data_IF_405533038180
#
_entry.id   IF_405533038180
#
_cell.length_a   1.000
_cell.length_b   1.000
_cell.length_c   1.000
_cell.angle_alpha   90.00
_cell.angle_beta   90.00
_cell.angle_gamma   90.00
#
_symmetry.space_group_name_H-M   'P 1'
#
loop_
_entity.id
_entity.type
_entity.pdbx_description
1 polymer ?
#
# COMPACT_ATOMS: atom_id res chain seq x y z
N UNK A 1 0.13 8.92 -16.25
CA UNK A 1 0.59 9.59 -15.23
C UNK A 1 0.40 9.09 -13.54
N UNK A 2 1.39 8.77 -13.33
CA UNK A 2 2.31 8.84 -12.14
C UNK A 2 1.18 7.56 -10.94
N UNK A 3 1.55 6.60 -11.00
CA UNK A 3 1.02 5.52 -10.27
C UNK A 3 2.42 5.43 -9.07
N UNK A 4 3.27 6.32 -8.75
CA UNK A 4 5.19 6.75 -8.29
C UNK A 4 4.77 6.51 -6.67
N UNK A 5 3.57 7.41 -6.09
CA UNK A 5 3.47 7.57 -4.78
C UNK A 5 3.00 6.25 -3.92
N UNK A 6 2.42 5.41 -4.25
CA UNK A 6 2.51 4.18 -3.75
C UNK A 6 3.54 3.29 -3.70
N UNK A 7 3.83 2.86 -4.96
CA UNK A 7 5.37 2.42 -4.88
C UNK A 7 6.71 3.44 -4.08
N UNK A 8 6.63 4.47 -3.88
CA UNK A 8 7.32 5.17 -2.77
C UNK A 8 6.77 4.74 -1.82
N UNK A 9 5.28 5.08 -1.06
CA UNK A 9 5.10 4.40 0.29
C UNK A 9 5.86 3.20 0.37
N UNK A 10 5.60 2.30 -0.06
CA UNK A 10 5.99 0.72 0.12
C UNK A 10 7.64 0.85 0.18
N UNK A 11 8.16 1.30 -0.52
CA UNK A 11 9.54 1.66 -0.65
C UNK A 11 10.12 2.45 0.52
N UNK A 12 9.32 3.36 1.60
CA UNK A 12 9.87 3.69 2.30
C UNK A 12 9.25 3.05 3.42
N UNK A 13 8.20 2.31 3.83
CA UNK A 13 7.63 1.29 4.44
C UNK A 13 8.30 0.31 4.55
N UNK A 14 8.94 -0.20 3.53
CA UNK A 14 10.45 -1.14 3.85
C UNK A 14 11.64 -0.72 4.45
N UNK A 15 12.03 0.06 3.90
CA UNK A 15 13.26 1.09 4.50
C UNK A 15 13.52 1.29 5.96
N UNK A 16 12.01 1.40 6.74
CA UNK A 16 11.80 1.07 7.94
C UNK A 16 12.11 0.12 8.69
N UNK A 17 11.92 -0.63 7.53
CA UNK A 17 11.80 -1.99 8.08
C UNK A 17 10.64 -2.80 8.22
N UNK A 18 9.39 -2.31 8.30
CA UNK A 18 7.95 -2.31 8.03
C UNK A 18 7.56 -3.38 6.49
N UNK A 19 6.80 -4.35 6.81
CA UNK A 19 6.34 -4.98 5.93
C UNK A 19 4.91 -5.11 5.88
N UNK A 20 4.28 -3.98 6.59
CA UNK A 20 2.89 -4.00 7.39
C UNK A 20 2.60 -2.37 7.41
N UNK A 21 0.88 -1.67 6.56
CA UNK A 21 0.73 -0.14 6.68
C UNK A 21 -0.85 -0.18 6.84
N UNK A 22 -1.52 0.33 7.48
CA UNK A 22 -2.88 0.42 7.63
C UNK A 22 -2.90 1.70 7.01
N UNK A 23 -4.70 1.50 6.20
CA UNK A 23 -5.41 2.70 5.76
C UNK A 23 -5.38 3.86 6.27
N UNK A 24 -4.93 4.09 7.29
CA UNK A 24 -5.11 4.92 8.11
C UNK A 24 -3.67 5.66 7.77
N UNK A 25 -2.52 5.03 8.39
CA UNK A 25 -1.93 5.69 8.04
C UNK A 25 -1.33 6.67 6.52
N UNK A 26 -2.08 6.08 5.54
CA UNK A 26 -2.02 5.79 3.63
C UNK A 26 -2.86 6.98 3.43
N UNK A 27 -4.07 7.04 4.42
CA UNK A 27 -4.91 8.41 4.29
C UNK A 27 -3.68 9.69 4.92
N UNK A 28 -3.70 9.51 6.00
CA UNK A 28 -2.37 10.59 6.60
C UNK A 28 -1.65 11.01 5.77
N UNK A 29 -0.64 10.31 5.07
CA UNK A 29 0.58 10.64 4.19
C UNK A 29 0.11 10.65 2.86
N UNK A 30 -1.08 10.99 2.63
CA UNK A 30 -1.23 11.30 1.58
C UNK A 30 -1.97 12.36 1.48
N UNK A 31 -2.81 12.48 2.14
CA UNK A 31 -4.42 13.30 2.34
C UNK A 31 -5.09 13.11 1.07
N UNK A 32 -5.56 12.28 0.10
CA UNK A 32 -6.31 11.17 -0.35
C UNK A 32 -7.55 10.86 0.12
N UNK A 33 -8.42 11.20 -1.14
CA UNK A 33 -9.90 10.52 -1.16
C UNK A 33 -10.24 9.03 -1.25
N UNK A 34 -11.07 8.37 -0.08
CA UNK A 34 -11.10 6.95 0.14
C UNK A 34 -10.88 6.24 -1.50
N UNK A 35 -11.82 6.78 -2.73
CA UNK A 35 -12.53 5.70 -3.38
C UNK A 35 -10.42 5.85 -4.69
N UNK A 36 -10.22 7.16 -4.21
CA UNK A 36 -8.61 7.03 -4.49
C UNK A 36 -7.66 5.87 -4.66
N UNK A 37 -7.68 6.09 -2.40
CA UNK A 37 -6.76 4.51 -2.47
C UNK A 37 -7.32 3.41 -2.32
N UNK A 38 -8.64 3.50 -2.40
CA UNK A 38 -9.29 2.09 -2.57
C UNK A 38 -8.92 1.16 -4.11
N UNK A 39 -9.09 1.90 -5.07
CA UNK A 39 -8.54 2.01 -6.58
C UNK A 39 -7.25 1.41 -6.61
N UNK A 40 -6.16 1.80 -5.94
CA UNK A 40 -4.82 1.60 -5.60
C UNK A 40 -4.71 0.35 -5.12
N UNK A 41 -4.83 0.36 -4.28
CA UNK A 41 -4.98 -0.85 -2.98
C UNK A 41 -5.06 -1.65 -4.06
N UNK A 42 -6.43 -1.90 -4.32
CA UNK A 42 -7.25 -3.18 -5.47
C UNK A 42 -6.49 -3.33 -6.31
N UNK A 43 -5.43 -2.56 -6.89
CA UNK A 43 -4.73 -2.59 -8.52
C UNK A 43 -3.36 -3.39 -7.32
N UNK A 44 -2.86 -3.00 -6.49
CA UNK A 44 -1.56 -3.44 -5.82
C UNK A 44 -1.77 -4.96 -5.43
N UNK A 45 -3.63 -5.32 -5.17
CA UNK A 45 -4.13 -6.85 -4.27
C UNK A 45 -3.87 -7.81 -6.08
N UNK A 46 -4.54 -6.87 -6.71
CA UNK A 46 -4.54 -7.69 -7.68
C UNK A 46 -2.78 -8.24 -8.54
N UNK A 47 -1.91 -7.32 -8.31
CA UNK A 47 -0.69 -8.22 -8.81
C UNK A 47 0.46 -8.69 -7.64
N UNK A 48 -0.58 -8.87 -6.77
CA UNK A 48 0.15 -9.55 -5.82
C UNK A 48 1.28 -9.53 -4.80
N UNK A 49 1.22 -7.61 -4.84
CA UNK A 49 2.00 -7.14 -4.15
C UNK A 49 1.76 -6.59 -2.91
N UNK A 50 0.71 -6.66 -2.52
CA UNK A 50 0.30 -6.80 -1.22
C UNK A 50 -0.88 -7.71 -0.56
N UNK A 51 -1.13 -8.13 0.57
CA UNK A 51 -2.18 -8.91 0.98
C UNK A 51 -2.75 -8.13 2.00
N UNK A 52 -4.08 -8.14 2.33
CA UNK A 52 -5.01 -7.59 3.09
C UNK A 52 -5.04 -8.65 4.44
N UNK A 53 -4.89 -8.55 5.38
CA UNK A 53 -5.01 -9.16 6.53
C UNK A 53 -6.44 -9.35 7.58
N UNK A 54 -6.44 -7.99 7.53
CA UNK A 54 -7.81 -7.72 8.04
C UNK A 54 -8.17 -6.24 7.57
N UNK A 55 -9.45 -5.78 7.76
CA UNK A 55 -10.03 -4.58 7.28
C UNK A 55 -9.20 -3.41 8.01
N UNK A 56 -9.06 -2.72 6.66
CA UNK A 56 -7.61 -1.24 6.97
C UNK A 56 -6.52 -2.03 7.54
N UNK A 57 -6.47 -3.26 7.23
CA UNK A 57 -4.48 -3.26 7.74
C UNK A 57 -4.20 -4.60 6.13
N UNK A 58 -2.80 -3.51 5.70
CA UNK A 58 -2.09 -4.58 4.78
C UNK A 58 -0.68 -4.64 4.62
N UNK A 59 -0.45 -5.82 4.56
CA UNK A 59 1.06 -6.18 4.15
C UNK A 59 1.57 -6.45 3.04
N UNK A 60 2.41 -6.23 2.99
CA UNK A 60 3.58 -6.01 1.58
C UNK A 60 3.83 -7.37 1.65
N UNK A 61 3.70 -8.22 0.34
CA UNK A 61 4.15 -9.23 -0.03
C UNK A 61 5.95 -9.16 -1.14
N UNK A 62 6.71 -9.56 -0.48
CA UNK A 62 7.89 -9.68 -1.06
C UNK A 62 7.60 -10.53 -2.42
N UNK A 63 8.67 -10.14 -3.57
CA UNK A 63 7.90 -10.90 -4.96
C UNK A 63 8.88 -11.90 -4.64
N UNK A 64 8.37 -13.04 -4.58
CA UNK A 64 9.64 -14.63 -4.45
C UNK A 64 9.45 -14.51 -5.63
N UNK A 65 11.00 -14.78 -5.92
CA UNK A 65 11.76 -14.88 -7.54
C UNK A 65 11.66 -16.63 -7.65
#
# INVERSE_FOLDING_TARGET
MSYNYLNKYLTQIRAQGRYAFTLEELKAEFNLPYPTIKQALYRLKSKKEIAQIRQGFYVIIPPEY
#
